data_IF_946710765384
#
_entry.id   IF_946710765384
#
_cell.length_a   1.000
_cell.length_b   1.000
_cell.length_c   1.000
_cell.angle_alpha   90.00
_cell.angle_beta   90.00
_cell.angle_gamma   90.00
#
_symmetry.space_group_name_H-M   'P 1'
#
loop_
_entity.id
_entity.type
_entity.pdbx_description
1 polymer ?
#
# COMPACT_ATOMS: atom_id res chain seq x y z
N UNK A 1 2.73 -22.40 19.18
CA UNK A 1 2.36 -23.34 18.66
C UNK A 1 1.69 -23.41 17.17
N UNK A 2 2.61 -23.80 15.97
CA UNK A 2 2.57 -23.94 14.81
C UNK A 2 1.33 -24.82 13.79
N UNK A 3 0.41 -24.31 13.57
CA UNK A 3 -0.95 -25.04 13.11
C UNK A 3 -0.45 -25.45 11.83
N UNK A 4 0.00 -26.75 11.54
CA UNK A 4 0.16 -27.15 10.25
C UNK A 4 -1.28 -27.60 9.51
N UNK A 5 -1.93 -26.47 8.62
CA UNK A 5 -2.72 -26.89 7.74
C UNK A 5 -2.66 -27.09 6.11
N UNK A 6 -3.55 -28.24 5.92
CA UNK A 6 -3.54 -28.88 4.68
C UNK A 6 -4.20 -28.89 3.57
N UNK A 7 -4.18 -28.04 2.38
CA UNK A 7 -5.22 -27.82 2.03
C UNK A 7 -5.15 -28.46 0.28
N UNK A 8 -6.11 -28.95 -0.48
CA UNK A 8 -5.98 -29.99 -1.18
C UNK A 8 -7.73 -29.64 -1.92
N UNK A 9 -6.72 -29.60 -3.47
CA UNK A 9 -8.28 -29.28 -4.57
C UNK A 9 -9.33 -30.65 -5.09
N UNK A 10 -10.49 -30.10 -4.52
CA UNK A 10 -11.27 -31.30 -5.49
C UNK A 10 -11.69 -31.15 -6.35
N UNK A 11 -11.86 -31.94 -7.57
CA UNK A 11 -12.72 -31.41 -8.71
C UNK A 11 -13.72 -31.04 -9.14
N UNK A 12 -14.14 -30.24 -9.32
CA UNK A 12 -15.85 -30.44 -9.28
C UNK A 12 -16.49 -30.67 -10.44
N UNK A 13 -16.94 -31.96 -10.08
CA UNK A 13 -17.39 -33.03 -10.45
C UNK A 13 -19.16 -33.18 -9.83
N UNK A 14 -20.36 -33.50 -10.91
CA UNK A 14 -21.49 -33.27 -9.93
C UNK A 14 -21.47 -34.18 -9.46
N UNK A 15 -22.28 -34.04 -8.12
CA UNK A 15 -22.65 -35.22 -6.97
C UNK A 15 -22.03 -35.28 -5.51
N UNK A 16 -21.19 -34.12 -5.20
CA UNK A 16 -20.59 -33.92 -4.18
C UNK A 16 -21.74 -32.94 -3.43
N UNK A 17 -22.39 -33.48 -2.76
CA UNK A 17 -23.33 -32.12 -1.79
C UNK A 17 -22.87 -31.29 -0.78
N UNK A 18 -21.73 -31.01 -0.22
CA UNK A 18 -21.13 -30.18 0.30
C UNK A 18 -20.42 -28.90 -0.76
N UNK A 19 -20.32 -29.51 -2.11
CA UNK A 19 -19.42 -28.61 -3.01
C UNK A 19 -20.92 -27.56 -3.78
N UNK A 20 -22.20 -28.97 -3.95
CA UNK A 20 -23.31 -28.02 -4.14
C UNK A 20 -24.15 -27.37 -3.87
N UNK A 21 -23.70 -27.01 -2.44
CA UNK A 21 -24.06 -26.02 -0.95
C UNK A 21 -23.66 -25.02 -1.19
N UNK A 22 -22.00 -25.23 -1.30
CA UNK A 22 -20.88 -24.18 -1.33
C UNK A 22 -21.52 -23.04 -2.15
N UNK A 23 -21.66 -24.01 -3.70
CA UNK A 23 -22.07 -23.53 -4.65
C UNK A 23 -23.35 -22.15 -4.69
N UNK A 24 -24.24 -23.46 -3.96
CA UNK A 24 -25.16 -22.58 -4.18
C UNK A 24 -25.74 -21.46 -2.93
N UNK A 25 -24.77 -21.47 -2.09
CA UNK A 25 -24.53 -20.43 -1.05
C UNK A 25 -24.18 -19.38 -1.54
N UNK A 26 -22.92 -19.37 -2.43
CA UNK A 26 -21.50 -18.46 -3.34
C UNK A 26 -22.86 -17.91 -3.87
N UNK A 27 -23.60 -18.51 -4.50
CA UNK A 27 -24.77 -18.00 -6.11
C UNK A 27 -25.55 -16.92 -4.98
N UNK A 28 -26.01 -17.49 -4.02
CA UNK A 28 -27.30 -17.07 -3.33
C UNK A 28 -26.52 -15.90 -2.33
N UNK A 29 -25.07 -15.47 -2.52
CA UNK A 29 -24.60 -14.27 -1.93
C UNK A 29 -24.29 -13.18 -3.03
N UNK A 30 -23.89 -13.95 -4.02
CA UNK A 30 -23.64 -13.03 -5.51
C UNK A 30 -25.17 -12.19 -5.73
N UNK A 31 -26.57 -13.22 -5.72
CA UNK A 31 -27.67 -12.73 -5.97
C UNK A 31 -28.46 -11.99 -4.85
N UNK A 32 -27.51 -11.50 -4.19
CA UNK A 32 -28.33 -10.96 -2.71
C UNK A 32 -28.53 -9.61 -2.97
N UNK A 33 -29.64 -8.93 -3.08
CA UNK A 33 -29.26 -7.51 -3.15
C UNK A 33 -28.69 -6.52 -2.40
N UNK A 34 -27.25 -7.09 -1.15
CA UNK A 34 -26.49 -6.29 -0.66
C UNK A 34 -25.89 -5.57 -1.80
N UNK A 35 -26.02 -4.31 -2.15
CA UNK A 35 -25.65 -3.13 -2.49
C UNK A 35 -23.90 -2.77 -2.18
N UNK A 36 -23.51 -3.20 -3.65
CA UNK A 36 -22.11 -3.52 -3.28
C UNK A 36 -21.43 -2.02 -2.71
N UNK A 37 -20.64 -1.59 -1.25
CA UNK A 37 -21.28 -0.46 -0.44
C UNK A 37 -20.91 0.81 -1.43
N UNK A 38 -21.72 1.13 -1.71
CA UNK A 38 -21.94 2.11 -2.40
C UNK A 38 -21.06 3.17 -1.94
N UNK A 39 -19.38 3.53 -2.18
CA UNK A 39 -18.78 3.92 -1.69
C UNK A 39 -18.87 5.49 -2.44
N UNK A 40 -19.83 6.41 -2.14
CA UNK A 40 -20.32 8.01 -2.84
C UNK A 40 -19.09 9.02 -3.33
N UNK A 41 -18.14 8.47 -2.58
CA UNK A 41 -16.65 9.25 -3.30
C UNK A 41 -15.89 7.79 -4.15
N UNK A 42 -15.31 8.21 -5.69
CA UNK A 42 -14.24 7.21 -6.06
C UNK A 42 -13.15 6.84 -4.96
N UNK A 43 -13.18 5.75 -4.95
CA UNK A 43 -11.84 5.49 -4.20
C UNK A 43 -10.42 6.20 -4.88
N UNK A 44 -10.78 6.53 -6.37
CA UNK A 44 -9.48 8.00 -6.71
C UNK A 44 -9.36 9.27 -5.77
N UNK A 45 -10.73 9.42 -5.51
CA UNK A 45 -10.94 10.71 -4.89
C UNK A 45 -10.54 10.54 -3.25
N UNK A 46 -10.49 9.72 -2.62
CA UNK A 46 -10.31 9.55 -1.60
C UNK A 46 -8.52 9.21 -1.34
N UNK A 47 -8.00 8.58 -2.10
CA UNK A 47 -6.23 8.21 -2.47
C UNK A 47 -6.02 9.74 -2.51
N UNK A 48 -6.43 10.47 -3.96
CA UNK A 48 -6.25 11.96 -3.66
C UNK A 48 -6.04 12.56 -2.40
N UNK A 49 -6.66 12.60 -1.30
CA UNK A 49 -7.18 13.24 -0.60
C UNK A 49 -5.54 12.69 0.46
N UNK A 50 -5.75 11.47 0.99
CA UNK A 50 -4.91 10.70 1.33
C UNK A 50 -3.25 11.52 0.40
N UNK A 51 -3.03 11.24 -0.42
CA UNK A 51 -1.83 11.72 -0.93
C UNK A 51 -1.37 13.01 -0.66
N UNK A 52 -2.39 14.33 -0.88
CA UNK A 52 -1.93 15.49 -0.44
C UNK A 52 -2.03 16.00 0.84
N UNK A 53 -2.23 15.54 2.13
CA UNK A 53 -1.54 15.12 3.07
C UNK A 53 -0.93 15.05 3.72
N UNK A 54 -0.51 13.67 2.94
CA UNK A 54 1.05 12.89 3.35
C UNK A 54 2.08 13.95 2.78
N UNK A 55 2.19 14.71 1.46
CA UNK A 55 2.55 15.63 1.09
C UNK A 55 3.16 16.51 1.37
N UNK A 56 1.98 16.91 2.15
CA UNK A 56 2.04 18.43 3.59
C UNK A 56 2.86 18.05 4.25
N UNK A 57 2.45 16.60 5.26
CA UNK A 57 2.93 16.59 6.55
C UNK A 57 4.36 16.20 6.09
N UNK A 58 4.76 15.74 4.86
CA UNK A 58 6.22 15.30 4.87
C UNK A 58 6.98 16.65 4.23
N UNK A 59 6.52 17.53 3.82
CA UNK A 59 6.94 18.66 3.04
C UNK A 59 7.32 19.81 4.31
N UNK A 60 6.44 19.60 5.81
CA UNK A 60 6.74 20.19 7.00
C UNK A 60 7.86 19.78 7.30
N UNK A 61 7.83 18.22 7.29
CA UNK A 61 9.04 17.43 8.44
C UNK A 61 10.26 17.54 7.55
N UNK A 62 10.53 18.15 6.38
CA UNK A 62 11.70 18.38 5.46
C UNK A 62 12.10 19.55 5.37
N UNK A 63 11.09 20.51 5.32
CA UNK A 63 11.43 22.35 6.04
C UNK A 63 12.18 22.31 7.80
N UNK A 64 11.53 21.76 8.40
CA UNK A 64 11.68 21.78 9.96
C UNK A 64 13.13 20.98 10.35
N UNK A 65 13.31 19.74 9.06
CA UNK A 65 14.64 19.20 9.77
C UNK A 65 15.81 19.95 9.43
N UNK A 66 16.98 19.81 10.54
CA UNK A 66 18.40 20.95 10.56
C UNK A 66 19.39 19.79 9.68
N UNK A 67 19.26 18.03 9.87
CA UNK A 67 19.83 16.85 9.04
C UNK A 67 19.41 16.91 7.51
N UNK A 68 20.44 16.91 7.07
CA UNK A 68 20.56 16.84 5.43
C UNK A 68 20.08 17.86 4.66
N UNK A 69 20.17 19.78 5.30
CA UNK A 69 19.96 20.66 4.58
C UNK A 69 20.69 21.32 3.78
N UNK A 70 21.57 20.14 3.13
CA UNK A 70 22.47 20.19 1.57
C UNK A 70 21.79 19.61 0.40
N UNK A 71 21.08 18.17 0.88
CA UNK A 71 19.92 18.01 0.15
C UNK A 71 18.73 18.82 -0.16
N UNK A 72 18.55 19.63 1.02
CA UNK A 72 17.07 20.37 1.09
C UNK A 72 17.62 21.46 -0.27
N UNK A 73 18.87 21.97 -0.09
CA UNK A 73 19.41 23.18 -0.60
C UNK A 73 19.04 22.84 -2.28
N UNK A 74 19.44 21.52 -2.80
CA UNK A 74 19.13 20.43 -3.76
C UNK A 74 17.55 20.70 -4.38
N UNK A 75 16.98 20.22 -3.58
CA UNK A 75 15.76 19.46 -3.85
C UNK A 75 14.91 19.97 -2.50
N UNK A 76 14.82 21.40 -2.24
CA UNK A 76 13.41 22.24 -1.46
C UNK A 76 11.71 21.38 -1.09
N UNK A 77 11.78 20.75 -2.18
CA UNK A 77 10.29 20.58 -2.23
C UNK A 77 10.22 18.89 -2.32
N UNK A 78 9.59 18.24 -1.61
CA UNK A 78 9.26 16.60 -1.60
C UNK A 78 8.16 16.92 -2.61
N UNK A 79 8.33 15.76 -3.83
CA UNK A 79 8.02 15.07 -4.79
C UNK A 79 7.99 13.63 -5.05
N UNK A 80 6.69 13.13 -5.27
CA UNK A 80 6.44 12.09 -6.29
C UNK A 80 7.33 11.35 -7.25
N UNK A 81 7.71 12.84 -8.14
CA UNK A 81 7.99 12.45 -9.58
C UNK A 81 9.81 11.59 -9.34
N UNK A 82 10.43 11.33 -10.08
CA UNK A 82 11.72 11.18 -10.33
C UNK A 82 12.73 12.74 -10.67
N UNK A 83 13.51 13.04 -9.79
CA UNK A 83 14.08 14.13 -10.62
C UNK A 83 14.96 13.90 -11.30
N UNK A 84 14.97 14.38 -12.94
CA UNK A 84 15.83 14.30 -13.35
C UNK A 84 16.91 14.91 -13.07
N UNK A 85 18.30 14.61 -12.32
CA UNK A 85 19.30 15.27 -12.19
C UNK A 85 20.38 15.55 -13.55
N UNK A 86 20.27 16.90 -13.26
CA UNK A 86 21.39 17.44 -14.19
C UNK A 86 22.69 17.63 -13.74
N UNK A 87 23.20 16.50 -13.00
CA UNK A 87 24.79 16.46 -12.68
C UNK A 87 25.59 17.66 -12.19
N UNK A 88 25.53 17.13 -10.93
CA UNK A 88 27.37 17.66 -10.05
C UNK A 88 27.54 16.87 -9.11
N UNK A 89 28.01 15.93 -8.80
CA UNK A 89 28.86 15.07 -7.96
C UNK A 89 28.20 14.29 -6.83
N UNK A 90 27.94 12.83 -7.22
CA UNK A 90 26.95 12.01 -5.78
C UNK A 90 28.03 12.20 -4.69
N UNK A 91 27.24 12.59 -3.80
CA UNK A 91 27.84 12.03 -2.26
C UNK A 91 26.88 11.07 -2.35
N UNK A 92 27.34 9.74 -1.95
CA UNK A 92 26.95 8.64 -1.48
C UNK A 92 26.88 9.19 -0.12
N UNK A 93 25.38 8.43 0.03
CA UNK A 93 24.53 8.07 1.99
C UNK A 93 25.54 6.98 2.20
N UNK A 94 26.68 6.86 2.69
CA UNK A 94 27.28 5.78 3.59
C UNK A 94 26.65 6.65 4.90
N UNK A 95 25.73 6.34 5.87
CA UNK A 95 25.53 6.33 7.28
C UNK A 95 24.43 6.23 7.63
N UNK A 96 24.22 5.33 7.34
CA UNK A 96 22.71 4.39 8.31
C UNK A 96 23.56 3.75 9.24
N UNK A 97 23.21 4.49 10.59
CA UNK A 97 23.39 4.10 12.24
C UNK A 97 23.07 2.70 12.46
N UNK A 98 24.52 2.21 12.82
CA UNK A 98 23.78 0.35 13.70
C UNK A 98 23.07 0.58 14.01
N UNK A 99 22.09 -0.01 14.28
CA UNK A 99 21.14 -0.44 15.39
C UNK A 99 21.92 -1.46 16.31
N UNK A 100 22.03 -1.24 17.40
CA UNK A 100 22.34 -2.44 18.76
C UNK A 100 21.79 -3.27 18.71
N UNK A 101 22.01 -4.47 18.88
CA UNK A 101 21.64 -5.58 18.90
C UNK A 101 22.00 -5.81 20.48
N UNK A 102 21.40 -5.79 21.67
CA UNK A 102 21.32 -6.49 23.01
C UNK A 102 20.72 -8.04 22.88
#
# INVERSE_FOLDING_TARGET
>A
MNKHIHISWIKATFGYDGNEEADGLAKEAADSDRDPLYVKAPISFLKSIFKKKMMEDWQSDWEDEDTGRSTFNILPRVSTQHATWKGKKSCFLEDMPHFPHT
#
